data_IF_708151259675
#
_entry.id   IF_708151259675
#
_cell.length_a   1.000
_cell.length_b   1.000
_cell.length_c   1.000
_cell.angle_alpha   90.00
_cell.angle_beta   90.00
_cell.angle_gamma   90.00
#
_symmetry.space_group_name_H-M   'P 1'
#
loop_
_entity.id
_entity.type
_entity.pdbx_description
1 polymer ?
#
# COMPACT_ATOMS: atom_id res chain seq x y z
N UNK A 1 -0.33 20.70 -14.21
CA UNK A 1 0.76 20.03 -14.71
C UNK A 1 1.23 18.96 -13.79
N UNK A 2 1.72 19.56 -12.46
CA UNK A 2 2.12 18.66 -11.51
C UNK A 2 0.96 17.46 -10.95
N UNK A 3 -0.41 17.49 -11.13
CA UNK A 3 -1.16 16.64 -10.90
C UNK A 3 -1.20 15.31 -11.78
N UNK A 4 -1.07 15.52 -13.06
CA UNK A 4 -1.36 14.82 -14.40
C UNK A 4 0.15 14.23 -14.55
N UNK A 5 1.11 14.88 -14.23
CA UNK A 5 2.65 14.04 -14.40
C UNK A 5 2.90 13.21 -12.89
N UNK A 6 2.29 13.56 -11.62
CA UNK A 6 2.35 12.35 -10.75
C UNK A 6 1.16 10.83 -11.37
N UNK A 7 0.23 11.02 -11.76
CA UNK A 7 -0.81 10.41 -12.04
C UNK A 7 -0.42 9.28 -13.49
N UNK A 8 0.65 10.04 -14.11
CA UNK A 8 1.30 9.29 -15.65
C UNK A 8 2.56 8.56 -14.50
N UNK A 9 3.37 8.99 -13.95
CA UNK A 9 4.52 8.42 -13.20
C UNK A 9 3.78 7.02 -12.65
N UNK A 10 2.52 7.35 -11.57
CA UNK A 10 2.60 6.30 -10.72
C UNK A 10 1.83 5.47 -11.68
N UNK A 11 0.56 5.76 -12.10
CA UNK A 11 0.69 4.71 -13.76
C UNK A 11 1.67 3.63 -14.18
N UNK A 12 2.15 3.99 -14.60
CA UNK A 12 3.53 3.61 -15.22
C UNK A 12 4.41 2.76 -14.39
N UNK A 13 4.66 3.29 -13.44
CA UNK A 13 5.22 2.38 -12.16
C UNK A 13 4.53 1.35 -11.89
N UNK A 14 2.93 1.29 -11.78
CA UNK A 14 1.85 0.54 -11.13
C UNK A 14 1.34 -0.39 -12.04
N UNK A 15 1.89 -0.12 -13.51
CA UNK A 15 1.11 -1.08 -14.39
C UNK A 15 2.73 -2.09 -15.29
N UNK A 16 3.74 -0.71 -16.13
CA UNK A 16 4.60 -1.10 -16.56
C UNK A 16 5.69 -1.86 -15.69
N UNK A 17 6.19 -0.96 -14.58
CA UNK A 17 7.42 -1.66 -13.97
C UNK A 17 6.90 -2.21 -12.81
N UNK A 18 5.87 -2.77 -12.23
CA UNK A 18 5.02 -3.53 -11.48
C UNK A 18 6.38 -5.33 -11.25
N UNK A 19 5.90 -5.75 -12.12
CA UNK A 19 6.97 -6.89 -12.26
C UNK A 19 8.16 -6.49 -11.83
N UNK A 20 9.26 -5.89 -12.56
CA UNK A 20 10.48 -5.52 -12.05
C UNK A 20 10.76 -4.82 -10.71
N UNK A 21 10.12 -4.03 -10.38
CA UNK A 21 9.93 -3.59 -8.88
C UNK A 21 9.63 -4.57 -7.82
N UNK A 22 8.78 -5.40 -7.85
CA UNK A 22 8.65 -6.73 -7.08
C UNK A 22 9.49 -7.77 -7.40
N UNK A 23 10.55 -7.52 -8.34
CA UNK A 23 11.54 -8.29 -8.43
C UNK A 23 12.39 -7.97 -7.87
N UNK A 24 12.92 -6.89 -7.65
CA UNK A 24 14.18 -5.95 -7.17
C UNK A 24 14.12 -6.04 -5.81
N UNK A 25 12.59 -5.45 -5.61
CA UNK A 25 12.46 -5.41 -3.70
C UNK A 25 12.52 -7.35 -3.33
N UNK A 26 12.12 -8.04 -3.88
CA UNK A 26 12.49 -9.32 -3.24
C UNK A 26 14.05 -9.52 -2.92
N UNK A 27 14.71 -8.97 -4.29
CA UNK A 27 16.43 -9.38 -4.36
C UNK A 27 16.70 -8.60 -3.38
N UNK A 28 16.58 -7.26 -3.17
CA UNK A 28 17.07 -6.44 -2.07
C UNK A 28 16.59 -6.62 -0.74
N UNK A 29 15.62 -7.86 -0.47
CA UNK A 29 14.90 -7.80 1.18
C UNK A 29 15.31 -9.30 0.95
N UNK A 30 16.31 -10.02 0.44
CA UNK A 30 16.81 -10.85 0.61
C UNK A 30 18.20 -10.60 1.91
N UNK A 31 18.75 -9.80 1.66
CA UNK A 31 19.74 -8.62 2.26
C UNK A 31 19.34 -8.04 3.67
N UNK A 32 18.00 -8.36 3.67
CA UNK A 32 17.45 -8.06 5.63
C UNK A 32 17.54 -6.08 5.74
N UNK A 33 17.88 -5.35 4.23
CA UNK A 33 17.64 -3.90 4.87
C UNK A 33 16.38 -3.14 5.29
N UNK A 34 14.96 -3.81 4.76
CA UNK A 34 13.81 -3.64 5.16
C UNK A 34 13.17 -3.55 6.26
N UNK A 35 13.67 -3.03 7.51
CA UNK A 35 12.46 -3.26 8.94
C UNK A 35 11.05 -3.14 8.57
N UNK A 36 10.72 -1.98 8.13
CA UNK A 36 9.27 -1.92 8.22
C UNK A 36 8.60 -1.90 7.27
N UNK A 37 7.34 -2.39 6.55
CA UNK A 37 6.49 -1.67 5.35
C UNK A 37 5.20 -0.46 6.15
N UNK A 38 5.14 0.19 5.41
CA UNK A 38 4.05 1.33 5.83
C UNK A 38 3.13 1.34 4.38
N UNK A 39 1.81 1.38 5.45
CA UNK A 39 0.69 1.49 4.12
C UNK A 39 -0.29 2.74 4.50
N UNK A 40 -0.12 3.55 3.25
CA UNK A 40 -0.74 4.83 3.38
C UNK A 40 -2.19 4.47 2.19
N UNK A 41 -2.88 5.21 3.11
CA UNK A 41 -4.57 5.52 1.99
C UNK A 41 -4.84 7.07 1.69
N UNK A 42 -5.49 7.19 0.94
CA UNK A 42 -6.17 8.71 0.56
C UNK A 42 -6.78 9.29 1.89
N UNK A 43 -6.95 10.10 2.88
CA UNK A 43 -8.22 10.52 3.26
C UNK A 43 -9.18 10.57 2.41
N UNK A 44 -9.62 11.40 1.18
CA UNK A 44 -10.55 11.95 0.29
C UNK A 44 -10.14 11.65 -1.20
N UNK A 45 -11.19 11.57 -1.83
CA UNK A 45 -11.37 11.17 -3.26
C UNK A 45 -10.84 11.79 -3.78
N UNK A 46 -10.21 13.55 -3.41
CA UNK A 46 -9.34 14.19 -4.40
C UNK A 46 -7.74 13.97 -4.18
N UNK A 47 -7.30 13.27 -3.02
CA UNK A 47 -6.34 12.72 -2.53
C UNK A 47 -6.19 11.67 -3.88
N UNK A 48 -7.21 11.03 -3.63
CA UNK A 48 -7.09 9.44 -4.50
C UNK A 48 -6.64 10.14 -5.74
N UNK A 49 -7.22 10.97 -6.36
CA UNK A 49 -6.98 11.47 -7.50
C UNK A 49 -5.41 11.93 -7.68
N UNK A 50 -4.90 12.24 -7.17
CA UNK A 50 -3.37 12.45 -7.83
C UNK A 50 -2.39 11.64 -7.58
N UNK A 51 -2.87 9.99 -7.01
CA UNK A 51 -2.10 8.74 -7.55
C UNK A 51 -2.84 8.06 -8.46
N UNK A 52 -4.14 8.04 -8.64
CA UNK A 52 -4.83 7.28 -9.48
C UNK A 52 -6.06 8.32 -10.08
N UNK A 53 -6.53 8.43 -11.43
CA UNK A 53 -6.80 9.27 -12.14
C UNK A 53 -8.22 8.59 -12.09
N UNK A 54 -9.44 9.21 -12.22
CA UNK A 54 -10.85 8.49 -11.82
C UNK A 54 -11.65 7.81 -13.11
N UNK A 55 -10.42 7.17 -13.48
CA UNK A 55 -11.23 5.91 -14.72
C UNK A 55 -11.78 4.42 -14.07
N UNK A 56 -12.96 4.33 -14.04
CA UNK A 56 -13.55 3.25 -13.42
C UNK A 56 -12.76 1.66 -13.29
N UNK A 57 -12.47 1.19 -14.57
CA UNK A 57 -11.39 -0.14 -14.93
C UNK A 57 -9.67 0.21 -14.23
N UNK A 58 -9.03 1.45 -14.09
CA UNK A 58 -7.87 1.56 -13.55
C UNK A 58 -8.45 1.67 -11.93
N UNK A 59 -9.06 2.14 -11.22
CA UNK A 59 -9.68 2.28 -10.15
C UNK A 59 -9.89 1.04 -9.49
N UNK A 60 -10.58 -0.11 -10.13
CA UNK A 60 -10.86 -1.28 -10.16
C UNK A 60 -9.72 -2.24 -9.80
N UNK A 61 -8.59 -1.54 -10.95
CA UNK A 61 -7.41 -2.57 -11.30
C UNK A 61 -6.83 -2.78 -9.80
N UNK A 62 -6.33 -1.65 -9.05
CA UNK A 62 -6.02 -0.88 -8.37
C UNK A 62 -6.46 -0.90 -6.88
N UNK A 63 -7.34 -0.98 -6.65
CA UNK A 63 -8.50 -1.39 -5.75
C UNK A 63 -8.14 -2.52 -4.76
N UNK A 64 -7.29 -2.53 -3.18
CA UNK A 64 -6.79 -3.46 -2.68
C UNK A 64 -5.95 -3.71 -2.86
N UNK A 65 -5.29 -3.24 -3.74
CA UNK A 65 -3.81 -3.55 -4.27
C UNK A 65 -2.50 -2.72 -3.47
N UNK A 66 -2.08 -2.77 -2.31
CA UNK A 66 -0.36 -1.88 -2.23
C UNK A 66 0.32 -2.25 -3.15
N UNK A 67 0.29 -1.02 -3.33
CA UNK A 67 1.33 -0.27 -4.57
C UNK A 67 2.83 0.24 -4.08
N UNK A 68 4.06 -0.08 -4.43
CA UNK A 68 5.15 0.92 -3.76
C UNK A 68 5.12 1.96 -4.69
N UNK A 69 5.70 3.09 -3.60
CA UNK A 69 5.08 4.43 -3.99
C UNK A 69 6.21 5.24 -3.36
N UNK A 70 7.67 4.57 -2.60
CA UNK A 70 8.75 4.88 -2.27
C UNK A 70 9.59 4.14 -1.05
N UNK A 71 10.62 5.42 -1.08
CA UNK A 71 11.45 4.50 0.78
C UNK A 71 11.13 5.31 1.32
N UNK A 72 11.55 4.24 2.84
CA UNK A 72 11.62 5.03 3.96
C UNK A 72 12.74 5.11 4.17
N UNK A 73 13.53 6.48 3.78
CA UNK A 73 15.00 6.19 4.44
C UNK A 73 15.75 7.03 5.92
N UNK A 74 16.67 6.14 6.08
CA UNK A 74 16.99 6.67 7.50
C UNK A 74 18.32 7.38 7.32
N UNK A 75 18.74 8.21 7.13
CA UNK A 75 19.95 9.05 6.33
C UNK A 75 19.83 8.71 4.54
N UNK A 76 21.33 7.56 4.37
CA UNK A 76 21.11 7.23 3.66
C UNK A 76 20.66 5.51 3.36
N UNK A 77 20.15 5.04 4.28
CA UNK A 77 20.27 3.75 4.46
C UNK A 77 18.57 3.12 3.62
N UNK A 78 18.24 3.21 3.01
CA UNK A 78 16.14 2.03 3.00
C UNK A 78 16.21 1.67 4.15
N UNK A 79 15.12 1.83 4.91
CA UNK A 79 14.41 1.54 6.18
C UNK A 79 13.27 0.95 6.12
N UNK A 80 12.65 1.45 4.82
CA UNK A 80 11.32 0.65 5.18
C UNK A 80 10.64 1.03 3.66
N UNK A 81 9.21 0.37 3.10
CA UNK A 81 8.96 0.90 2.04
C UNK A 81 7.43 1.34 2.56
N UNK A 82 7.25 2.25 1.51
CA UNK A 82 6.49 3.07 1.34
C UNK A 82 5.08 2.41 0.31
N UNK A 83 3.98 1.71 0.54
CA UNK A 83 3.07 1.50 0.17
C UNK A 83 1.11 2.59 -0.32
N UNK A 84 0.88 2.30 -1.39
CA UNK A 84 -0.61 3.15 -1.60
C UNK A 84 -1.32 2.08 -1.72
N UNK A 85 -2.53 2.52 -1.38
CA UNK A 85 -3.46 1.89 -2.21
C UNK A 85 -4.79 2.69 -2.14
N UNK A 86 -5.25 2.87 -3.64
CA UNK A 86 -6.07 3.83 -4.08
C UNK A 86 -7.41 3.88 -3.31
N UNK A 87 -7.93 3.39 -2.53
CA UNK A 87 -8.96 3.51 -1.81
C UNK A 87 -8.96 4.14 -0.79
N UNK A 88 -10.27 5.81 -0.72
CA UNK A 88 -10.20 6.38 0.44
C UNK A 88 -10.64 5.68 1.63
N UNK A 89 -10.15 6.55 2.87
CA UNK A 89 -10.12 5.90 4.21
C UNK A 89 -11.72 5.19 4.10
N UNK A 90 -12.92 6.63 4.24
CA UNK A 90 -14.25 6.27 3.96
C UNK A 90 -14.79 4.68 3.60
N UNK A 91 -14.14 4.75 2.40
CA UNK A 91 -14.48 3.58 1.35
C UNK A 91 -14.38 2.20 2.02
N UNK A 92 -13.39 2.05 2.80
CA UNK A 92 -12.39 1.03 3.53
C UNK A 92 -13.21 0.91 4.62
N UNK A 93 -13.33 2.02 5.36
CA UNK A 93 -14.23 1.53 6.97
C UNK A 93 -15.76 1.48 6.39
N UNK A 94 -16.43 1.01 5.24
CA UNK A 94 -17.56 0.28 4.95
C UNK A 94 -17.72 -1.25 4.81
N UNK A 95 -18.84 -1.30 6.00
CA UNK A 95 -18.13 -3.18 5.82
C UNK A 95 -18.93 -3.91 4.94
N UNK A 96 -19.55 -3.25 3.82
CA UNK A 96 -19.25 -3.98 2.59
C UNK A 96 -17.74 -4.39 1.86
N UNK A 97 -16.87 -3.46 2.35
CA UNK A 97 -15.92 -3.87 1.34
C UNK A 97 -14.75 -4.33 2.66
N UNK A 98 -15.62 -5.36 2.98
CA UNK A 98 -14.51 -6.57 4.06
C UNK A 98 -13.66 -7.00 2.87
N UNK A 99 -13.98 -7.57 1.96
CA UNK A 99 -13.45 -8.11 1.09
C UNK A 99 -11.72 -7.78 0.34
N UNK A 100 -12.26 -6.31 0.15
CA UNK A 100 -10.92 -5.68 -0.42
C UNK A 100 -10.03 -5.05 1.05
N UNK A 101 -10.49 -4.78 2.24
CA UNK A 101 -9.49 -4.87 3.59
C UNK A 101 -9.02 -6.27 3.66
N UNK A 102 -9.82 -7.35 3.29
CA UNK A 102 -8.83 -8.31 3.53
C UNK A 102 -7.94 -9.08 2.56
N UNK A 103 -8.05 -8.28 1.31
CA UNK A 103 -7.21 -8.33 0.30
C UNK A 103 -6.10 -8.16 0.49
N UNK A 104 -6.41 -6.59 0.93
CA UNK A 104 -5.24 -5.70 1.66
C UNK A 104 -4.56 -6.49 2.44
N UNK A 105 -4.68 -6.58 3.43
CA UNK A 105 -4.04 -7.39 4.43
C UNK A 105 -2.84 -8.49 4.14
N UNK A 106 -3.76 -9.48 3.46
CA UNK A 106 -3.30 -10.43 3.35
C UNK A 106 -2.36 -10.13 2.25
N UNK A 107 -2.61 -9.00 1.22
CA UNK A 107 -1.12 -8.66 0.10
C UNK A 107 0.38 -8.37 1.23
N UNK A 108 -0.42 -7.60 1.99
CA UNK A 108 0.74 -6.97 2.78
C UNK A 108 1.44 -8.08 3.89
N UNK A 109 0.76 -8.96 4.29
CA UNK A 109 1.74 -9.88 4.85
C UNK A 109 2.78 -10.58 3.61
N UNK A 110 1.87 -10.86 2.37
CA UNK A 110 2.80 -11.64 1.20
C UNK A 110 3.70 -10.65 1.11
N UNK A 111 3.73 -9.29 1.43
CA UNK A 111 4.94 -8.20 0.48
C UNK A 111 5.63 -8.27 1.85
N UNK A 112 5.66 -8.50 3.06
CA UNK A 112 6.36 -8.51 4.11
C UNK A 112 7.40 -10.24 4.03
N UNK A 113 6.67 -10.80 3.59
CA UNK A 113 7.47 -11.85 3.43
C UNK A 113 7.86 -11.91 1.99
N UNK A 114 7.87 -11.21 1.44
CA UNK A 114 8.69 -10.98 0.15
C UNK A 114 9.99 -9.89 -0.04
N UNK A 115 9.84 -8.98 1.11
CA UNK A 115 10.70 -7.85 1.38
C UNK A 115 11.79 -8.49 2.56
N UNK A 116 11.21 -9.72 3.67
CA UNK A 116 11.89 -9.59 4.48
C UNK A 116 11.84 -8.81 5.43
N UNK A 117 10.77 -7.96 5.71
CA UNK A 117 10.72 -6.76 6.61
C UNK A 117 10.02 -7.49 7.99
N UNK A 118 10.26 -7.12 9.18
CA UNK A 118 10.36 -7.14 10.66
C UNK A 118 8.21 -6.87 10.78
N UNK A 119 8.10 -5.87 10.43
CA UNK A 119 6.77 -4.93 11.07
C UNK A 119 6.21 -4.34 9.42
N UNK A 120 4.82 -4.51 10.06
CA UNK A 120 3.79 -3.83 9.08
C UNK A 120 3.03 -2.51 9.61
N UNK A 121 3.74 -0.91 9.21
CA UNK A 121 2.33 -0.22 9.77
C UNK A 121 1.25 0.27 9.04
N UNK A 122 0.28 0.80 9.65
CA UNK A 122 -0.94 0.83 8.89
C UNK A 122 -1.28 2.57 8.97
N UNK A 123 -1.33 3.49 8.39
CA UNK A 123 -1.38 4.88 8.53
C UNK A 123 -2.69 4.73 9.42
N UNK A 124 -2.67 6.33 10.22
CA UNK A 124 -3.84 6.32 11.22
C UNK A 124 -4.74 5.25 12.00
N UNK A 125 -5.97 5.78 11.43
CA UNK A 125 -7.05 5.14 12.21
C UNK A 125 -7.45 3.63 11.78
N UNK A 126 -6.65 3.22 10.53
CA UNK A 126 -6.78 1.83 9.74
C UNK A 126 -7.04 0.66 10.54
N UNK A 127 -6.06 0.20 11.48
CA UNK A 127 -5.58 -0.87 12.49
C UNK A 127 -6.84 -1.38 12.63
N UNK A 128 -7.34 -0.53 13.79
CA UNK A 128 -8.11 -0.51 15.09
C UNK A 128 -9.26 -0.32 14.14
N UNK A 129 -9.55 -0.12 12.95
CA UNK A 129 -11.16 -0.11 12.15
C UNK A 129 -11.23 -1.66 11.93
N UNK A 130 -10.49 -1.99 10.82
CA UNK A 130 -10.07 -3.36 10.48
C UNK A 130 -10.51 -4.03 11.30
N UNK A 131 -9.46 -4.10 12.27
CA UNK A 131 -10.25 -5.04 13.87
C UNK A 131 -11.38 -5.48 14.28
N UNK A 132 -12.04 -3.94 14.41
CA UNK A 132 -13.15 -3.85 15.27
C UNK A 132 -14.34 -3.95 14.23
N UNK A 133 -14.56 -3.26 13.13
CA UNK A 133 -15.46 -3.08 11.96
C UNK A 133 -15.37 -4.28 10.87
N UNK A 134 -14.18 -5.06 10.68
CA UNK A 134 -14.59 -6.37 9.56
C UNK A 134 -13.95 -7.07 10.02
N UNK A 135 -13.40 -7.26 11.37
CA UNK A 135 -12.98 -8.74 12.61
C UNK A 135 -11.80 -9.45 11.78
N UNK A 136 -11.06 -8.25 10.99
CA UNK A 136 -9.95 -9.31 10.91
C UNK A 136 -8.86 -9.16 11.48
N UNK A 137 -8.18 -10.21 12.43
CA UNK A 137 -7.10 -9.91 13.30
C UNK A 137 -5.44 -8.78 12.83
N UNK A 138 -5.12 -7.86 13.80
CA UNK A 138 -4.69 -7.05 13.60
C UNK A 138 -3.13 -7.61 14.45
N UNK A 139 -2.99 -8.78 14.86
CA UNK A 139 -1.87 -8.75 15.65
C UNK A 139 -0.95 -9.01 15.21
N UNK A 140 0.47 -8.71 15.64
CA UNK A 140 1.38 -8.44 15.13
C UNK A 140 2.14 -9.57 14.03
N UNK A 141 2.55 -8.70 13.05
CA UNK A 141 3.30 -8.28 12.45
C UNK A 141 2.74 -6.83 12.01
N UNK A 142 1.59 -6.71 12.58
CA UNK A 142 0.72 -4.84 12.58
C UNK A 142 1.31 -4.52 13.72
N UNK A 143 1.41 -3.15 13.29
CA UNK A 143 1.46 -1.81 14.11
C UNK A 143 1.07 -0.24 13.85
#
# INVERSE_FOLDING_TARGET
MKRYLRQVTFLTYALVLRWPIWLLLWFVGRFGIFKTIFLIYPTDSSECLDFCPNIAWLRRFFSGRPTPAGLIMNGWLPVGLYLVVPNPALELMRKKNRSIVHDIVRRMLWIKKLTGARTIGLAGQLGPIFEKRHGIPMEPPFY
#
